data_IF_951709746156
#
_entry.id   IF_951709746156
#
_cell.length_a   1.000
_cell.length_b   1.000
_cell.length_c   1.000
_cell.angle_alpha   90.00
_cell.angle_beta   90.00
_cell.angle_gamma   90.00
#
_symmetry.space_group_name_H-M   'P 1'
#
loop_
_entity.id
_entity.type
_entity.pdbx_description
1 polymer ?
#
# COMPACT_ATOMS: atom_id res chain seq x y z
N UNK A 1 -11.65 -13.00 -7.73
CA UNK A 1 -11.07 -13.71 -8.84
C UNK A 1 -12.01 -14.83 -9.34
N UNK A 2 -11.90 -14.90 -10.61
CA UNK A 2 -12.87 -15.84 -10.92
C UNK A 2 -11.23 -16.88 -10.03
N UNK A 3 -12.21 -18.32 -9.87
CA UNK A 3 -11.39 -19.30 -9.70
C UNK A 3 -10.61 -20.08 -10.42
N UNK A 4 -9.69 -20.49 -10.12
CA UNK A 4 -8.86 -21.52 -11.43
C UNK A 4 -9.16 -22.45 -10.77
N UNK A 5 -9.40 -23.35 -12.11
CA UNK A 5 -9.57 -25.08 -11.89
C UNK A 5 -9.04 -25.48 -11.86
N UNK A 6 -8.67 -26.70 -10.97
CA UNK A 6 -7.42 -27.80 -10.30
C UNK A 6 -6.67 -28.14 -11.43
N UNK A 7 -6.88 -28.43 -12.72
CA UNK A 7 -5.85 -29.02 -13.67
C UNK A 7 -5.10 -27.29 -13.94
N UNK A 8 -5.84 -26.36 -13.89
CA UNK A 8 -4.90 -25.23 -14.52
C UNK A 8 -3.93 -24.70 -13.20
N UNK A 9 -4.28 -25.01 -12.14
CA UNK A 9 -3.21 -24.96 -11.33
C UNK A 9 -2.03 -25.66 -11.45
N UNK A 10 -2.03 -26.76 -11.97
CA UNK A 10 -1.07 -28.40 -12.18
C UNK A 10 -0.35 -27.73 -13.12
N UNK A 11 -1.00 -26.93 -13.85
CA UNK A 11 -0.17 -26.49 -15.28
C UNK A 11 0.61 -25.38 -14.95
N UNK A 12 0.15 -24.48 -14.11
CA UNK A 12 0.84 -23.34 -13.56
C UNK A 12 1.91 -23.59 -12.61
N UNK A 13 1.42 -24.83 -11.89
CA UNK A 13 2.87 -25.61 -11.12
C UNK A 13 4.07 -26.01 -12.11
N UNK A 14 3.46 -26.72 -13.42
CA UNK A 14 4.50 -27.52 -13.84
C UNK A 14 5.59 -26.72 -14.61
N UNK A 15 4.89 -25.23 -14.71
CA UNK A 15 6.04 -24.27 -15.81
C UNK A 15 7.40 -23.84 -14.93
N UNK A 16 8.48 -23.82 -15.78
CA UNK A 16 9.59 -24.02 -15.10
C UNK A 16 9.98 -22.20 -15.02
N UNK A 17 9.71 -21.26 -15.53
CA UNK A 17 9.53 -19.83 -14.89
C UNK A 17 9.17 -19.66 -13.98
N UNK A 18 8.22 -20.43 -13.17
CA UNK A 18 7.21 -19.80 -11.89
C UNK A 18 7.85 -21.05 -11.54
N UNK A 19 8.24 -21.92 -10.95
CA UNK A 19 9.10 -22.61 -10.19
C UNK A 19 10.38 -21.71 -9.77
N UNK A 20 10.82 -21.17 -11.31
CA UNK A 20 11.93 -20.57 -10.84
C UNK A 20 11.33 -19.27 -9.70
N UNK A 21 10.70 -18.45 -10.28
CA UNK A 21 10.10 -17.22 -9.59
C UNK A 21 9.84 -17.44 -7.96
N UNK A 22 9.12 -18.79 -7.78
CA UNK A 22 8.54 -18.86 -6.82
C UNK A 22 9.71 -19.46 -5.68
N UNK A 23 10.39 -20.31 -6.16
CA UNK A 23 11.72 -20.80 -5.28
C UNK A 23 12.58 -19.57 -5.24
N UNK A 24 13.05 -18.79 -5.97
CA UNK A 24 13.48 -17.05 -5.31
C UNK A 24 12.76 -16.84 -4.68
N UNK A 25 11.57 -16.19 -4.59
CA UNK A 25 10.48 -15.86 -3.58
C UNK A 25 11.24 -16.69 -2.22
N UNK A 26 11.21 -18.08 -2.33
CA UNK A 26 10.90 -18.84 -0.80
C UNK A 26 12.45 -18.40 -0.20
N UNK A 27 13.55 -18.43 -0.92
CA UNK A 27 14.41 -18.52 -0.44
C UNK A 27 14.82 -16.57 -0.51
N UNK A 28 15.49 -16.14 -1.26
CA UNK A 28 15.98 -14.75 -1.28
C UNK A 28 15.00 -13.71 -1.79
N UNK A 29 13.86 -13.42 -1.89
CA UNK A 29 12.81 -12.24 -2.30
C UNK A 29 12.13 -12.26 -1.43
N UNK A 30 11.30 -10.97 -1.41
CA UNK A 30 10.83 -10.38 -0.48
C UNK A 30 9.11 -10.20 -1.25
N UNK A 31 9.17 -10.29 -2.26
CA UNK A 31 7.43 -9.74 -3.40
C UNK A 31 8.16 -11.17 -4.33
N UNK A 32 6.51 -11.85 -4.49
CA UNK A 32 5.88 -12.22 -6.10
C UNK A 32 5.09 -11.85 -6.49
N UNK A 33 4.65 -11.48 -7.56
CA UNK A 33 3.57 -11.08 -8.42
C UNK A 33 3.24 -12.41 -9.48
N UNK A 34 2.08 -12.31 -9.01
CA UNK A 34 0.89 -13.21 -9.88
C UNK A 34 0.23 -12.30 -10.80
N UNK A 35 0.90 -12.54 -12.53
CA UNK A 35 0.32 -11.57 -13.54
C UNK A 35 -0.47 -12.83 -14.11
N UNK A 36 -2.06 -12.48 -14.45
CA UNK A 36 -3.54 -13.00 -14.83
C UNK A 36 -2.62 -12.97 -16.77
N UNK A 37 -1.88 -13.82 -17.69
CA UNK A 37 -1.47 -13.62 -18.64
C UNK A 37 -2.70 -14.30 -19.65
N UNK A 38 -3.63 -14.97 -18.88
CA UNK A 38 -4.99 -15.72 -19.87
C UNK A 38 -6.28 -16.00 -18.81
N UNK A 39 -7.07 -16.55 -19.55
CA UNK A 39 -8.42 -16.94 -19.07
C UNK A 39 -8.17 -17.81 -17.17
N UNK A 40 -7.72 -18.74 -17.58
CA UNK A 40 -6.83 -19.98 -16.70
C UNK A 40 -5.12 -20.02 -16.30
N UNK A 41 -4.55 -18.70 -16.40
CA UNK A 41 -3.01 -19.18 -16.37
C UNK A 41 -2.56 -17.76 -16.07
N UNK A 42 -1.60 -18.23 -14.97
CA UNK A 42 -0.78 -17.20 -14.31
C UNK A 42 0.77 -16.89 -14.82
N UNK A 43 1.55 -16.12 -14.72
CA UNK A 43 3.11 -16.09 -14.67
C UNK A 43 3.38 -15.27 -13.16
N UNK A 44 4.33 -16.04 -13.01
CA UNK A 44 4.80 -15.55 -11.45
C UNK A 44 6.24 -14.44 -12.27
N UNK A 45 6.51 -13.83 -11.43
CA UNK A 45 7.93 -12.67 -11.27
C UNK A 45 7.85 -12.25 -10.08
N UNK A 46 9.03 -12.45 -9.22
CA UNK A 46 9.89 -11.64 -8.54
C UNK A 46 10.13 -9.73 -8.79
N UNK A 47 9.93 -9.56 -9.97
CA UNK A 47 10.51 -8.54 -10.30
C UNK A 47 9.30 -7.25 -10.69
N UNK A 48 9.74 -6.07 -10.37
CA UNK A 48 8.07 -5.25 -10.52
C UNK A 48 7.46 -4.81 -11.48
N UNK A 49 6.75 -5.96 -11.93
CA UNK A 49 5.88 -5.49 -13.35
C UNK A 49 5.70 -4.34 -13.87
N UNK A 50 5.51 -3.82 -15.49
CA UNK A 50 5.28 -2.23 -15.96
C UNK A 50 4.03 -2.47 -15.42
N UNK A 51 3.53 -1.19 -15.55
CA UNK A 51 1.81 -0.48 -15.41
C UNK A 51 1.61 -1.30 -16.59
N UNK A 52 2.23 -1.70 -17.85
CA UNK A 52 1.19 -1.81 -19.39
C UNK A 52 0.60 -3.04 -19.26
N UNK A 53 1.93 -4.41 -18.06
CA UNK A 53 1.15 -5.71 -17.67
C UNK A 53 0.09 -6.01 -16.95
N UNK A 54 -0.66 -4.97 -15.91
CA UNK A 54 -1.40 -4.74 -15.10
C UNK A 54 -3.09 -4.37 -16.06
N UNK A 55 -3.47 -5.30 -16.99
CA UNK A 55 -4.69 -4.74 -17.75
C UNK A 55 -5.59 -4.76 -16.88
N UNK A 56 -6.06 -5.57 -15.90
CA UNK A 56 -7.13 -5.76 -14.80
C UNK A 56 -6.63 -5.66 -13.08
N UNK A 57 -6.11 -6.53 -12.75
CA UNK A 57 -5.53 -6.75 -11.19
C UNK A 57 -4.16 -7.69 -11.63
N UNK A 58 -3.55 -7.57 -10.38
CA UNK A 58 -2.35 -8.49 -10.28
C UNK A 58 -2.33 -9.11 -8.68
N UNK A 59 -2.08 -10.26 -8.32
CA UNK A 59 -1.76 -10.84 -7.05
C UNK A 59 -0.51 -10.31 -6.28
N UNK A 60 0.06 -9.69 -5.77
CA UNK A 60 1.12 -9.21 -4.94
C UNK A 60 0.98 -10.35 -3.79
N UNK A 61 2.03 -10.84 -3.66
CA UNK A 61 2.32 -11.80 -2.31
C UNK A 61 3.65 -11.20 -1.83
N UNK A 62 3.74 -10.85 -0.23
CA UNK A 62 4.87 -10.08 0.39
C UNK A 62 4.95 -10.96 1.17
N UNK A 63 6.73 -11.42 1.69
CA UNK A 63 6.82 -12.07 2.54
C UNK A 63 7.23 -10.83 3.71
N UNK A 64 6.40 -11.37 4.88
CA UNK A 64 7.21 -10.42 6.17
C UNK A 64 8.17 -10.87 6.24
N UNK A 65 9.55 -10.30 6.45
CA UNK A 65 10.51 -10.63 7.51
C UNK A 65 10.10 -10.83 8.91
N UNK A 66 11.12 -11.86 9.71
CA UNK A 66 10.75 -12.74 10.92
C UNK A 66 12.13 -11.76 11.90
N UNK A 67 10.92 -10.72 12.52
CA UNK A 67 11.70 -10.09 13.52
C UNK A 67 12.58 -10.54 14.59
N UNK A 68 12.14 -12.05 14.71
CA UNK A 68 13.51 -12.49 15.65
C UNK A 68 14.80 -13.75 15.15
N UNK A 69 14.79 -13.53 13.98
CA UNK A 69 15.48 -13.99 13.32
C UNK A 69 16.31 -13.42 12.30
N UNK A 70 17.79 -13.25 12.64
CA UNK A 70 18.66 -12.19 11.69
C UNK A 70 18.97 -13.08 10.78
N UNK A 71 18.78 -14.49 10.28
CA UNK A 71 18.65 -15.10 9.14
C UNK A 71 17.50 -14.88 8.51
N UNK A 72 17.77 -14.45 7.40
CA UNK A 72 16.44 -14.89 6.41
C UNK A 72 16.46 -16.22 6.40
N UNK A 73 15.70 -16.90 6.91
CA UNK A 73 15.35 -18.58 7.35
C UNK A 73 14.68 -18.57 5.87
N UNK A 74 14.55 -19.90 5.34
CA UNK A 74 13.42 -20.07 4.09
C UNK A 74 12.30 -19.78 4.24
N UNK A 75 11.34 -19.56 3.53
CA UNK A 75 9.42 -19.91 4.07
C UNK A 75 9.33 -21.56 4.10
N UNK A 76 8.86 -21.74 5.31
CA UNK A 76 8.75 -22.78 5.89
C UNK A 76 7.47 -22.88 5.71
N UNK A 77 6.55 -23.81 5.62
CA UNK A 77 5.20 -24.19 5.70
C UNK A 77 4.63 -24.04 7.27
N UNK A 78 5.06 -23.87 8.25
CA UNK A 78 4.84 -23.96 9.55
C UNK A 78 4.56 -22.78 9.86
N UNK A 79 5.03 -21.44 9.26
CA UNK A 79 5.36 -20.10 9.31
C UNK A 79 4.45 -19.03 8.27
N UNK A 80 3.99 -20.07 7.69
CA UNK A 80 3.58 -19.85 5.94
C UNK A 80 2.50 -18.23 5.96
N UNK A 81 1.58 -18.69 7.16
CA UNK A 81 0.44 -18.02 7.13
C UNK A 81 0.70 -16.64 7.98
N UNK A 82 1.75 -16.47 8.48
CA UNK A 82 1.95 -15.25 9.87
C UNK A 82 2.64 -14.15 8.90
N UNK A 83 3.98 -15.48 7.93
CA UNK A 83 5.28 -14.48 7.37
C UNK A 83 4.35 -13.85 5.76
N UNK A 84 3.49 -14.49 5.48
CA UNK A 84 3.04 -14.17 4.16
C UNK A 84 1.56 -13.06 3.62
N UNK A 85 1.80 -12.26 3.13
CA UNK A 85 0.47 -11.40 3.37
C UNK A 85 0.31 -11.28 1.30
N UNK A 86 -1.13 -11.40 1.44
CA UNK A 86 -1.57 -11.46 -0.18
C UNK A 86 -2.61 -9.74 -0.38
N UNK A 87 -1.88 -9.55 -1.54
CA UNK A 87 -2.33 -7.96 -1.74
C UNK A 87 -3.08 -8.03 -3.15
N UNK A 88 -4.21 -6.92 -3.49
CA UNK A 88 -4.74 -7.31 -5.06
C UNK A 88 -3.99 -5.75 -5.22
N UNK A 89 -3.45 -5.63 -6.75
CA UNK A 89 -2.62 -4.62 -7.47
C UNK A 89 -3.99 -4.20 -8.39
N UNK A 90 -4.17 -3.27 -8.57
CA UNK A 90 -5.07 -2.54 -9.90
C UNK A 90 -4.07 -1.21 -10.75
N UNK A 91 -4.68 -0.89 -11.66
CA UNK A 91 -3.87 -0.30 -12.95
C UNK A 91 -4.14 1.05 -11.70
N UNK A 92 -4.82 1.78 -11.54
CA UNK A 92 -4.80 3.48 -10.59
C UNK A 92 -4.01 3.60 -9.38
N UNK A 93 -2.84 2.81 -9.48
CA UNK A 93 -1.98 2.54 -8.50
C UNK A 93 -1.92 3.56 -7.13
N UNK A 94 -1.51 4.93 -7.74
CA UNK A 94 -1.38 6.24 -7.23
C UNK A 94 -2.67 6.54 -6.26
N UNK A 95 -3.92 6.38 -7.02
CA UNK A 95 -5.60 6.59 -5.99
C UNK A 95 -5.18 5.08 -5.31
N UNK A 96 -5.31 4.21 -5.70
CA UNK A 96 -5.08 3.29 -4.68
C UNK A 96 -4.54 3.16 -3.26
N UNK A 97 -3.34 3.78 -3.70
CA UNK A 97 -2.19 4.17 -2.53
C UNK A 97 -2.65 5.25 -1.56
N UNK A 98 -3.29 5.68 -2.08
CA UNK A 98 -4.09 7.61 -1.58
C UNK A 98 -5.08 6.68 -0.75
N UNK A 99 -6.35 5.98 -1.22
CA UNK A 99 -6.77 5.51 -0.48
C UNK A 99 -6.97 4.33 0.52
N UNK A 100 -5.67 3.77 0.28
CA UNK A 100 -5.64 2.84 1.28
C UNK A 100 -4.53 3.61 2.71
N UNK A 101 -4.20 4.57 2.53
CA UNK A 101 -3.62 5.17 3.38
C UNK A 101 -4.68 6.38 4.29
N UNK A 102 -5.36 7.01 3.40
CA UNK A 102 -6.81 7.67 3.69
C UNK A 102 -7.62 7.03 4.65
N UNK A 103 -7.93 5.56 3.88
CA UNK A 103 -9.80 4.65 4.47
C UNK A 103 -8.82 3.81 5.38
N UNK A 104 -7.90 3.52 4.95
CA UNK A 104 -7.22 2.21 6.51
C UNK A 104 -6.31 2.64 7.12
N UNK A 105 -5.43 3.45 6.84
CA UNK A 105 -3.81 3.45 7.80
C UNK A 105 -4.06 4.88 8.66
N UNK A 106 -4.92 5.52 8.33
CA UNK A 106 -5.34 6.73 8.77
C UNK A 106 -6.50 6.20 10.31
N UNK A 107 -7.58 6.00 9.92
CA UNK A 107 -8.23 5.52 11.47
C UNK A 107 -7.02 3.99 12.21
N UNK A 108 -6.72 3.68 11.56
CA UNK A 108 -5.43 2.46 12.50
C UNK A 108 -4.38 3.88 13.31
N UNK A 109 -4.02 4.33 12.68
CA UNK A 109 -2.75 5.34 13.31
C UNK A 109 -3.64 6.71 14.11
N UNK A 110 -4.52 6.63 13.73
CA UNK A 110 -5.34 8.10 14.82
C UNK A 110 -6.13 6.99 16.27
N UNK A 111 -6.50 5.46 16.14
CA UNK A 111 -7.49 5.06 17.04
C UNK A 111 -6.03 4.84 18.51
N UNK A 112 -6.48 5.68 20.02
CA UNK A 112 -6.13 5.37 20.94
C UNK A 112 -5.82 4.49 21.51
N UNK A 113 -6.29 3.63 21.71
CA UNK A 113 -5.75 2.20 21.68
C UNK A 113 -4.79 1.15 20.60
N UNK A 114 -4.42 1.93 19.54
CA UNK A 114 -2.84 1.54 18.87
C UNK A 114 -1.83 2.61 19.34
N UNK A 115 -1.84 3.72 20.17
CA UNK A 115 -0.96 4.61 20.51
C UNK A 115 -0.53 4.02 21.60
N UNK A 116 -1.12 3.31 22.60
CA UNK A 116 -0.77 2.75 23.64
C UNK A 116 0.81 2.64 23.77
N UNK A 117 1.69 3.62 24.81
CA UNK A 117 3.18 3.56 24.13
C UNK A 117 3.95 4.84 23.73
N UNK A 118 2.83 5.38 22.63
CA UNK A 118 3.22 6.45 22.03
C UNK A 118 3.44 7.78 23.21
N UNK A 119 4.20 8.79 22.93
CA UNK A 119 3.98 10.00 23.63
C UNK A 119 2.84 10.97 22.62
N UNK A 120 2.38 12.02 23.98
CA UNK A 120 1.19 12.98 23.15
C UNK A 120 2.08 13.47 22.05
N UNK A 121 3.36 13.88 21.98
CA UNK A 121 3.99 14.79 20.92
C UNK A 121 4.36 13.73 19.79
N UNK A 122 5.03 12.39 19.52
CA UNK A 122 4.68 11.45 18.71
C UNK A 122 3.78 11.21 18.09
N UNK A 123 3.01 11.45 18.57
CA UNK A 123 1.46 10.63 17.61
C UNK A 123 1.32 12.32 17.46
N UNK A 124 1.10 13.37 17.69
CA UNK A 124 0.81 14.29 17.22
C UNK A 124 1.74 14.29 15.71
N UNK A 125 3.07 14.51 16.11
CA UNK A 125 4.25 14.37 14.46
C UNK A 125 3.93 13.90 13.45
N UNK A 126 3.42 12.44 14.55
CA UNK A 126 3.23 10.98 13.06
C UNK A 126 2.14 11.49 12.17
N UNK A 127 0.94 11.45 13.25
CA UNK A 127 -0.27 11.94 12.43
C UNK A 127 -0.20 13.31 11.34
N UNK A 128 0.41 14.45 12.15
CA UNK A 128 0.60 15.73 11.38
C UNK A 128 1.60 15.29 9.72
N UNK A 129 2.44 14.34 9.93
CA UNK A 129 3.75 14.33 8.63
C UNK A 129 2.71 13.00 8.04
N UNK A 130 1.65 12.16 8.52
CA UNK A 130 0.74 11.71 7.22
C UNK A 130 -0.07 11.95 7.02
N UNK A 131 -0.63 13.26 7.27
CA UNK A 131 -1.40 14.26 6.39
C UNK A 131 -0.83 14.91 5.62
N UNK A 132 0.33 15.15 5.98
CA UNK A 132 1.09 16.25 5.10
C UNK A 132 1.52 15.35 3.08
N UNK A 133 1.72 13.60 4.20
CA UNK A 133 2.46 12.97 2.92
C UNK A 133 1.09 12.82 1.92
N UNK A 134 -0.28 12.17 2.49
CA UNK A 134 -1.95 12.60 1.86
C UNK A 134 -1.84 13.60 1.17
N UNK A 135 -1.38 14.71 1.49
CA UNK A 135 -1.75 16.18 0.57
C UNK A 135 -1.03 15.86 -0.79
N UNK A 136 0.42 15.88 -0.60
CA UNK A 136 0.97 15.35 -1.57
C UNK A 136 0.87 14.62 -2.57
N UNK A 137 0.77 13.20 -1.63
CA UNK A 137 -0.30 11.85 -3.03
C UNK A 137 -1.07 12.71 -3.53
N UNK A 138 -2.07 13.21 -3.12
CA UNK A 138 -3.49 14.01 -3.96
C UNK A 138 -3.06 15.05 -5.34
N UNK A 139 -2.00 15.77 -4.96
CA UNK A 139 -1.49 16.86 -5.37
C UNK A 139 -0.61 16.04 -6.84
N UNK A 140 0.19 14.89 -6.57
CA UNK A 140 1.06 13.97 -7.79
C UNK A 140 -0.03 13.37 -8.40
N UNK A 141 -1.83 12.71 -7.92
CA UNK A 141 -2.17 12.20 -8.31
C UNK A 141 -2.97 13.57 -9.48
N UNK A 142 -2.94 14.44 -9.12
CA UNK A 142 -3.28 15.78 -10.24
C UNK A 142 -2.57 15.73 -11.57
N UNK A 143 -1.51 16.33 -10.91
CA UNK A 143 -0.57 16.38 -11.61
C UNK A 143 -0.24 15.09 -12.88
N UNK A 144 -0.33 14.01 -12.48
CA UNK A 144 -0.03 13.19 -13.27
C UNK A 144 -1.46 12.98 -14.29
N UNK A 145 -2.77 12.85 -13.71
CA UNK A 145 -3.90 13.13 -14.83
C UNK A 145 -4.26 14.64 -15.27
N UNK A 146 -3.04 15.83 -15.39
CA UNK A 146 -3.37 16.98 -16.30
C UNK A 146 -4.38 17.94 -15.60
N UNK A 147 -4.46 17.82 -13.92
CA UNK A 147 -5.35 18.26 -13.06
C UNK A 147 -5.36 18.76 -12.14
N UNK A 148 -5.07 20.03 -11.09
CA UNK A 148 -5.28 20.63 -10.09
C UNK A 148 -5.86 19.96 -8.86
N UNK A 149 -5.30 19.18 -8.28
CA UNK A 149 -6.30 18.79 -6.97
C UNK A 149 -5.89 19.71 -5.46
N UNK A 150 -6.63 20.11 -5.31
CA UNK A 150 -6.38 21.09 -4.03
C UNK A 150 -6.40 19.83 -2.75
N UNK A 151 -5.87 19.34 -1.95
CA UNK A 151 -5.73 18.85 -0.60
C UNK A 151 -6.78 19.76 0.39
N UNK A 152 -7.81 18.95 0.88
CA UNK A 152 -8.49 19.02 1.66
C UNK A 152 -7.20 19.83 3.10
N UNK A 153 -7.65 20.75 4.09
CA UNK A 153 -7.08 20.94 5.44
C UNK A 153 -7.74 19.39 6.60
N UNK A 154 -6.81 19.48 7.18
CA UNK A 154 -7.10 18.65 8.29
C UNK A 154 -8.45 18.62 8.62
N UNK A 155 -9.02 17.70 8.79
CA UNK A 155 -10.66 17.62 9.87
C UNK A 155 -11.02 18.06 11.06
N UNK A 156 -9.65 18.52 11.97
CA UNK A 156 -9.58 18.92 13.09
C UNK A 156 -10.01 20.46 13.09
N UNK A 157 -9.82 21.25 11.85
CA UNK A 157 -10.32 22.73 11.30
C UNK A 157 -11.70 22.72 11.80
N UNK A 158 -12.33 21.74 10.87
CA UNK A 158 -13.64 21.39 11.43
C UNK A 158 -14.34 21.16 12.55
N UNK A 159 -13.44 20.83 13.70
CA UNK A 159 -14.05 20.54 14.56
C UNK A 159 -14.48 21.50 15.82
N UNK A 160 -15.58 21.53 16.38
CA UNK A 160 -15.74 22.71 17.44
C UNK A 160 -14.95 22.94 18.35
N UNK A 161 -14.30 21.78 18.80
CA UNK A 161 -13.12 21.84 19.78
C UNK A 161 -11.69 22.40 19.52
N UNK A 162 -11.33 22.48 18.07
CA UNK A 162 -10.68 23.59 18.13
C UNK A 162 -10.95 25.00 18.05
N UNK A 163 -9.55 25.32 18.48
CA UNK A 163 -9.49 26.99 18.76
C UNK A 163 -9.64 27.53 17.36
N UNK A 164 -10.22 28.79 17.58
CA UNK A 164 -10.55 30.06 15.87
C UNK A 164 -9.24 30.42 15.83
N UNK A 165 -8.36 30.50 16.76
CA UNK A 165 -6.48 30.90 16.01
C UNK A 165 -5.77 29.73 15.32
N UNK A 166 -6.12 28.27 15.80
CA UNK A 166 -5.78 27.17 15.04
C UNK A 166 -6.25 26.78 13.97
N UNK A 167 -8.02 27.12 13.74
CA UNK A 167 -8.40 26.81 12.38
C UNK A 167 -8.37 28.05 11.37
N UNK A 168 -7.93 29.05 11.88
CA UNK A 168 -7.13 30.50 10.90
C UNK A 168 -6.05 29.70 10.42
N UNK A 169 -4.54 29.77 11.44
CA UNK A 169 -3.44 29.36 11.04
C UNK A 169 -3.51 27.74 9.81
N UNK A 170 -4.59 26.66 9.95
CA UNK A 170 -4.92 25.73 9.18
C UNK A 170 -4.81 26.20 7.65
N UNK A 171 -6.05 27.21 7.87
CA UNK A 171 -6.74 27.39 6.54
C UNK A 171 -5.70 28.56 5.72
N UNK A 172 -5.04 29.00 6.47
CA UNK A 172 -3.82 30.14 6.05
C UNK A 172 -2.58 29.25 5.04
N UNK A 173 -2.43 27.88 5.56
CA UNK A 173 -1.45 26.93 5.37
C UNK A 173 -2.10 26.60 4.16
N UNK A 174 -2.66 26.03 4.32
CA UNK A 174 -4.01 25.20 2.80
C UNK A 174 -3.81 26.21 2.01
N UNK A 175 -4.52 27.83 2.16
CA UNK A 175 -4.43 28.13 1.00
C UNK A 175 -2.90 28.76 0.43
N UNK A 176 -2.01 29.05 1.15
CA UNK A 176 -0.51 29.29 0.64
C UNK A 176 -0.17 27.84 0.17
N UNK A 177 -0.11 26.56 0.37
CA UNK A 177 0.32 25.83 -0.42
C UNK A 177 -0.73 25.23 -1.53
N UNK A 178 -1.52 25.80 -2.06
CA UNK A 178 -2.86 25.72 -2.96
C UNK A 178 -2.13 26.83 -3.87
N UNK A 179 -1.64 27.81 -3.13
CA UNK A 179 -1.61 28.92 -4.43
C UNK A 179 -0.02 28.41 -4.85
N UNK A 180 1.14 27.80 -4.25
CA UNK A 180 2.32 27.84 -4.83
C UNK A 180 2.36 26.24 -6.13
N UNK A 181 1.09 25.94 -6.43
CA UNK A 181 0.98 24.66 -6.74
C UNK A 181 0.72 25.36 -8.22
#
# INVERSE_FOLDING_TARGET
>A
MRKIKDEAIEKIKQNDDNKSALQEFISNRQFLFAIPVGSESLQFTTEVPNQKEIKRKILLVVRSPDHDKKDQQELCVEHMKEQVIFMEISKPILDNLYQMCAQVYMPVLNNPLNQIGWSDLVSKDLIDKFQIFLAYTIVTIGQVNGRTNLPMPPSDSQSEKTSSKDKSHNLETAIIHWSKQ
#
